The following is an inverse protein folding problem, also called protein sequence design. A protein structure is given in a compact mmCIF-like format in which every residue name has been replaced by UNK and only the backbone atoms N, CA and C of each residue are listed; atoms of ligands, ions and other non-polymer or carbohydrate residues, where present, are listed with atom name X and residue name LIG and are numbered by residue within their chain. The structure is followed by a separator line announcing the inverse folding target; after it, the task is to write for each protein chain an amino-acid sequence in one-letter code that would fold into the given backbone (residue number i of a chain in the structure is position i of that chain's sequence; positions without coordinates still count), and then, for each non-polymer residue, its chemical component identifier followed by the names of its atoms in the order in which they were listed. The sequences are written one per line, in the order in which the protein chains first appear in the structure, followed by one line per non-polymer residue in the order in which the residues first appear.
data_IF_394846701152
#
_entry.id   IF_394846701152
#
_cell.length_a   1.000
_cell.length_b   1.000
_cell.length_c   1.000
_cell.angle_alpha   90.00
_cell.angle_beta   90.00
_cell.angle_gamma   90.00
#
_symmetry.space_group_name_H-M   'P 1'
#
loop_
_entity.id
_entity.type
_entity.pdbx_description
1 polymer ?
#
# COMPACT_ATOMS: atom_id res chain seq x y z
N UNK A 1 -7.13 14.90 -7.02
CA UNK A 1 -6.76 13.86 -6.57
C UNK A 1 -6.82 14.02 -5.39
N UNK A 2 -7.62 12.94 -4.29
CA UNK A 2 -7.20 12.86 -3.00
C UNK A 2 -5.83 12.48 -2.02
N UNK A 3 -5.11 12.37 -1.76
CA UNK A 3 -4.27 11.31 -1.06
C UNK A 3 -4.38 11.02 -0.05
N UNK A 4 -4.40 9.46 0.60
CA UNK A 4 -4.54 8.83 2.40
C UNK A 4 -3.37 8.98 2.32
N UNK A 5 -3.10 8.97 3.53
CA UNK A 5 -1.55 8.51 4.06
C UNK A 5 -1.50 8.40 6.05
N UNK A 6 -1.11 7.38 6.54
CA UNK A 6 -0.38 6.05 5.80
C UNK A 6 -1.34 5.31 5.65
N UNK A 7 -1.26 4.05 4.38
CA UNK A 7 -1.91 3.59 3.98
C UNK A 7 -2.58 2.64 4.49
N UNK A 8 -2.04 1.46 5.00
CA UNK A 8 -2.08 0.31 5.65
C UNK A 8 -3.32 0.58 7.12
N UNK A 9 -3.35 1.45 7.91
CA UNK A 9 -3.82 1.24 8.74
C UNK A 9 -5.01 2.39 8.68
N UNK A 10 -5.23 3.00 7.37
CA UNK A 10 -6.57 3.57 6.89
C UNK A 10 -6.83 3.05 5.76
N UNK A 11 -7.37 1.86 5.61
CA UNK A 11 -7.98 0.91 4.41
C UNK A 11 -9.79 1.85 4.47
N UNK A 12 -9.94 1.65 5.49
CA UNK A 12 -11.44 2.45 6.08
C UNK A 12 -11.60 3.22 4.85
N UNK A 13 -10.74 4.56 5.37
CA UNK A 13 -10.71 5.59 5.07
C UNK A 13 -10.59 5.69 3.23
N UNK A 14 -9.60 4.85 3.25
CA UNK A 14 -9.44 4.98 1.56
C UNK A 14 -10.80 4.62 1.01
N UNK A 15 -11.61 3.60 1.56
CA UNK A 15 -13.25 3.14 0.89
C UNK A 15 -13.75 4.32 1.47
N UNK A 16 -14.06 4.95 2.59
CA UNK A 16 -14.98 6.17 2.68
C UNK A 16 -14.50 7.54 1.34
N UNK A 17 -13.25 7.56 1.10
CA UNK A 17 -13.00 8.83 0.44
C UNK A 17 -13.59 8.23 -0.93
N UNK A 18 -13.19 7.46 -1.17
CA UNK A 18 -13.56 6.85 -2.42
C UNK A 18 -15.34 7.11 -2.84
N UNK A 19 -15.74 6.33 -2.05
CA UNK A 19 -17.58 6.41 -2.07
C UNK A 19 -18.25 7.59 -2.10
N UNK A 20 -17.46 8.27 -1.44
CA UNK A 20 -18.04 9.79 -0.95
C UNK A 20 -17.61 10.77 -2.12
N UNK A 21 -16.51 10.37 -2.39
CA UNK A 21 -16.22 11.39 -3.34
C UNK A 21 -16.44 11.06 -4.89
N UNK A 22 -15.69 9.88 -5.36
CA UNK A 22 -15.79 9.43 -6.45
C UNK A 22 -14.33 9.97 -7.04
N UNK A 23 -13.80 10.92 -6.40
CA UNK A 23 -12.37 11.44 -7.35
C UNK A 23 -11.54 10.39 -7.18
N UNK A 24 -10.31 10.55 -8.03
CA UNK A 24 -9.18 9.71 -8.21
C UNK A 24 -8.52 9.82 -6.14
N UNK A 25 -8.17 8.37 -6.34
CA UNK A 25 -7.52 8.48 -4.65
C UNK A 25 -6.17 7.92 -4.62
N UNK A 26 -5.70 8.59 -4.21
CA UNK A 26 -4.09 7.80 -3.74
C UNK A 26 -3.22 7.22 -2.77
N UNK A 27 -3.20 6.85 -2.37
CA UNK A 27 -2.62 6.08 -0.91
C UNK A 27 -1.12 5.91 -1.10
N UNK A 28 -0.62 6.76 -0.34
CA UNK A 28 0.61 6.73 0.62
C UNK A 28 1.19 5.56 1.40
N UNK A 29 1.80 4.38 0.84
CA UNK A 29 2.31 3.51 1.78
C UNK A 29 3.55 4.05 2.07
N UNK A 30 3.60 4.59 3.67
CA UNK A 30 5.08 5.79 3.86
C UNK A 30 5.63 4.99 4.30
N UNK A 31 7.03 5.56 4.43
CA UNK A 31 8.24 4.75 4.94
C UNK A 31 7.83 4.28 6.08
N UNK A 32 7.45 4.36 7.07
CA UNK A 32 7.53 3.42 8.22
C UNK A 32 6.78 2.27 8.21
N UNK A 33 5.57 1.97 7.30
CA UNK A 33 5.05 0.95 6.53
C UNK A 33 6.34 -0.05 5.61
N UNK A 34 6.78 0.55 5.24
CA UNK A 34 8.06 0.48 4.19
C UNK A 34 8.55 -0.47 5.27
N UNK A 35 9.24 -0.16 6.37
CA UNK A 35 10.70 -0.45 7.33
C UNK A 35 9.94 -1.39 8.29
N UNK A 36 8.73 -1.33 8.57
CA UNK A 36 7.74 -2.70 8.68
C UNK A 36 7.77 -3.63 8.40
N UNK A 37 8.05 -4.16 6.98
CA UNK A 37 7.91 -5.32 6.25
C UNK A 37 9.41 -5.42 5.92
N UNK A 38 10.08 -4.41 5.45
CA UNK A 38 11.33 -5.01 5.44
C UNK A 38 12.36 -5.39 6.80
N UNK A 39 12.26 -4.49 8.18
CA UNK A 39 12.83 -5.51 9.10
C UNK A 39 12.07 -6.98 9.22
N UNK A 40 10.88 -6.90 9.25
CA UNK A 40 10.01 -8.51 9.32
C UNK A 40 10.69 -9.28 8.65
N UNK A 41 10.84 -9.40 7.40
CA UNK A 41 11.35 -9.48 5.84
C UNK A 41 12.89 -9.99 6.27
N UNK A 42 13.44 -9.44 6.82
CA UNK A 42 15.19 -9.35 7.01
C UNK A 42 15.12 -10.32 8.25
N UNK A 43 14.54 -10.28 8.93
CA UNK A 43 14.35 -10.89 10.35
C UNK A 43 13.93 -12.85 10.33
N UNK A 44 13.17 -13.30 8.61
CA UNK A 44 12.88 -14.02 8.30
C UNK A 44 11.27 -14.50 9.16
N UNK A 45 10.83 -13.54 9.67
CA UNK A 45 9.07 -13.32 10.35
C UNK A 45 8.39 -13.64 9.13
N UNK A 46 8.70 -13.23 7.87
CA UNK A 46 7.34 -13.19 6.78
C UNK A 46 8.52 -13.01 5.64
N UNK A 47 7.96 -13.98 4.25
CA UNK A 47 8.16 -13.63 2.84
C UNK A 47 7.78 -12.29 2.86
N UNK A 48 9.00 -11.42 2.49
CA UNK A 48 9.11 -10.02 2.29
C UNK A 48 7.99 -9.89 0.88
N UNK A 49 8.16 -10.33 -0.24
CA UNK A 49 7.77 -10.24 -1.41
C UNK A 49 6.26 -10.45 -1.51
N UNK A 50 5.51 -11.28 -0.81
CA UNK A 50 4.53 -12.10 -0.35
C UNK A 50 3.88 -11.11 0.56
N UNK A 51 4.36 -10.83 1.18
CA UNK A 51 3.45 -9.73 2.06
C UNK A 51 3.35 -8.20 1.23
N UNK A 52 4.39 -7.64 0.69
CA UNK A 52 4.61 -6.72 0.11
C UNK A 52 3.61 -6.50 -0.76
N UNK A 53 3.53 -7.50 -1.52
CA UNK A 53 2.51 -8.07 -2.68
C UNK A 53 0.97 -7.48 -2.08
N UNK A 54 0.74 -8.30 -0.88
CA UNK A 54 -0.62 -8.60 -0.27
C UNK A 54 -1.26 -7.33 0.21
N UNK A 55 -0.34 -6.80 0.79
CA UNK A 55 -0.48 -5.25 1.57
C UNK A 55 -0.89 -4.15 0.12
N UNK A 56 0.23 -4.04 -0.92
CA UNK A 56 -0.30 -3.33 -1.91
C UNK A 56 -1.71 -3.69 -2.58
N UNK A 57 -1.60 -5.02 -2.83
CA UNK A 57 -3.23 -5.55 -3.43
C UNK A 57 -4.58 -4.93 -2.32
N UNK A 58 -4.40 -5.05 -1.08
CA UNK A 58 -5.20 -4.54 0.39
C UNK A 58 -5.53 -3.57 -0.23
N UNK A 59 -4.77 -2.24 -0.25
CA UNK A 59 -4.56 -1.32 -0.66
C UNK A 59 -5.33 -0.79 -2.00
N UNK A 60 -4.88 -1.35 -2.90
CA UNK A 60 -5.79 -1.41 -4.34
C UNK A 60 -7.31 -1.90 -4.08
N UNK A 61 -7.26 -2.46 -3.34
CA UNK A 61 -8.91 -3.00 -3.11
C UNK A 61 -9.65 -2.22 -2.31
N UNK A 62 -9.60 -1.61 -1.57
CA UNK A 62 -9.91 -0.30 -0.63
C UNK A 62 -10.18 0.42 -1.32
N UNK A 63 -9.85 0.70 -3.26
CA UNK A 63 -10.06 1.80 -3.65
C UNK A 63 -9.35 2.95 -4.26
N UNK A 64 -8.48 3.03 -3.62
CA UNK A 64 -6.87 3.46 -4.09
C UNK A 64 -6.74 3.40 -5.55
N UNK A 65 -6.59 4.46 -6.56
CA UNK A 65 -6.52 4.35 -7.91
C UNK A 65 -5.23 4.39 -8.79
N UNK A 66 -3.86 4.84 -7.36
CA UNK A 66 -2.79 4.66 -7.70
C UNK A 66 -2.40 4.53 -6.10
N UNK A 67 -1.15 4.06 -6.02
CA UNK A 67 -0.24 4.08 -4.75
C UNK A 67 1.43 4.80 -4.95
N UNK A 68 1.66 5.29 -3.98
CA UNK A 68 2.79 6.25 -3.65
C UNK A 68 3.26 5.16 -2.79
N UNK A 69 4.69 4.10 -3.12
CA UNK A 69 5.56 3.23 -2.26
C UNK A 69 6.74 3.09 -2.64
N UNK A 70 7.32 2.89 -1.44
CA UNK A 70 9.00 2.36 -1.75
C UNK A 70 9.41 1.41 -1.96
N UNK A 71 8.61 0.84 -2.25
CA UNK A 71 8.30 -1.02 -2.81
C UNK A 71 8.17 -0.70 -4.55
N UNK A 72 7.57 0.18 -4.84
CA UNK A 72 7.32 0.57 -6.59
C UNK A 72 8.27 -0.10 -7.30
N UNK A 73 9.70 0.11 -7.69
CA UNK A 73 10.34 -0.75 -8.36
C UNK A 73 10.21 -2.32 -7.78
N UNK A 74 10.43 -2.82 -6.80
CA UNK A 74 10.11 -3.88 -6.73
C UNK A 74 9.29 -4.54 -7.05
N UNK A 75 8.01 -3.96 -6.83
CA UNK A 75 6.95 -4.56 -7.37
C UNK A 75 6.54 -4.42 -8.53
N UNK A 76 6.86 -3.16 -9.82
CA UNK A 76 7.29 -3.55 -10.92
C UNK A 76 7.87 -4.78 -11.32
N UNK A 77 9.29 -5.33 -10.50
CA UNK A 77 9.58 -6.31 -10.84
C UNK A 77 9.11 -7.37 -10.86
N UNK A 78 8.24 -7.48 -9.96
CA UNK A 78 7.83 -8.82 -9.25
C UNK A 78 6.60 -8.91 -10.25
N UNK A 79 5.76 -8.07 -10.64
CA UNK A 79 4.16 -8.41 -11.23
C UNK A 79 4.92 -8.46 -13.13
N UNK A 80 6.24 -8.46 -13.36
CA UNK A 80 6.32 -8.54 -14.45
C UNK A 80 5.91 -10.43 -15.57
#
# INVERSE_FOLDING_TARGET
MIMVKPATPYLDVIRRVKDATGAPVAAYHVSGEYSMLKAAGQRGWIDERAAALETLTAIRRAGADSIVTYFAKEAAAWLR
#
